data_IF_457389621595
#
_entry.id   IF_457389621595
#
_cell.length_a   1.000
_cell.length_b   1.000
_cell.length_c   1.000
_cell.angle_alpha   90.00
_cell.angle_beta   90.00
_cell.angle_gamma   90.00
#
_symmetry.space_group_name_H-M   'P 1'
#
loop_
_entity.id
_entity.type
_entity.pdbx_description
1 polymer ?
#
# COMPACT_ATOMS: atom_id res chain seq x y z
N UNK A 1 0.01 5.23 11.78
CA UNK A 1 0.08 3.62 11.84
C UNK A 1 1.20 3.49 11.85
N UNK A 2 1.53 1.75 12.37
CA UNK A 2 2.80 1.81 12.00
C UNK A 2 2.85 0.92 10.87
N UNK A 3 3.88 0.67 10.09
CA UNK A 3 4.28 1.01 8.32
C UNK A 3 4.32 -0.97 8.30
N UNK A 4 4.42 -1.17 9.19
CA UNK A 4 4.61 -2.99 9.87
C UNK A 4 3.40 -4.06 10.00
N UNK A 5 2.72 -3.07 11.03
CA UNK A 5 1.10 -3.30 11.42
C UNK A 5 0.48 -3.23 9.89
N UNK A 6 0.43 -2.24 8.94
CA UNK A 6 -0.34 -1.79 8.12
C UNK A 6 -0.17 -3.01 6.46
N UNK A 7 1.24 -3.17 6.62
CA UNK A 7 1.71 -4.46 5.51
C UNK A 7 1.41 -5.94 6.28
N UNK A 8 1.56 -6.00 7.18
CA UNK A 8 0.84 -6.99 7.53
C UNK A 8 -0.76 -7.64 7.52
N UNK A 9 -1.45 -6.24 7.96
CA UNK A 9 -2.45 -6.71 7.44
C UNK A 9 -3.15 -6.43 6.53
N UNK A 10 -2.36 -6.02 5.29
CA UNK A 10 -2.89 -5.76 3.92
C UNK A 10 -2.47 -7.54 3.20
N UNK A 11 -1.42 -8.32 4.10
CA UNK A 11 -0.95 -9.44 3.47
C UNK A 11 -1.82 -10.41 3.87
N UNK A 12 -2.51 -10.36 4.99
CA UNK A 12 -3.55 -11.26 5.67
C UNK A 12 -5.04 -10.97 4.80
N UNK A 13 -5.29 -9.77 4.02
CA UNK A 13 -6.15 -9.91 3.39
C UNK A 13 -5.45 -10.10 1.67
N UNK A 14 -4.84 -9.59 1.12
CA UNK A 14 -5.01 -10.38 0.01
C UNK A 14 -3.93 -11.68 -0.28
N UNK A 15 -3.63 -12.09 0.63
CA UNK A 15 -2.90 -13.69 0.80
C UNK A 15 -1.06 -13.30 0.05
N UNK A 16 -0.54 -12.30 -0.56
CA UNK A 16 0.44 -11.67 -0.30
C UNK A 16 1.31 -10.40 0.08
N UNK A 17 2.83 -10.21 -0.14
CA UNK A 17 3.14 -9.05 0.37
C UNK A 17 2.81 -7.52 -0.99
N UNK A 18 3.24 -6.54 0.26
CA UNK A 18 2.86 -5.22 -0.65
C UNK A 18 3.85 -4.51 -0.48
N UNK A 19 4.02 -3.46 -1.39
CA UNK A 19 4.88 -2.17 -1.45
C UNK A 19 4.13 -1.11 -1.27
N UNK A 20 4.59 -0.09 0.13
CA UNK A 20 3.98 1.06 0.17
C UNK A 20 4.80 2.06 0.19
N UNK A 21 4.11 3.34 -0.82
CA UNK A 21 4.31 4.73 -0.96
C UNK A 21 3.73 5.63 -0.31
N UNK A 22 4.88 6.45 0.84
CA UNK A 22 4.43 7.80 1.22
C UNK A 22 4.67 8.94 0.14
N UNK A 23 3.99 10.04 0.59
CA UNK A 23 3.91 11.55 0.10
C UNK A 23 3.72 12.49 1.16
N UNK A 24 5.50 13.73 0.50
CA UNK A 24 5.00 14.59 1.85
C UNK A 24 3.80 15.25 1.75
N UNK A 25 2.91 15.99 2.51
CA UNK A 25 1.86 16.67 2.41
C UNK A 25 1.85 17.65 3.51
N UNK A 26 2.03 18.79 3.46
CA UNK A 26 2.15 19.80 4.70
C UNK A 26 3.13 19.09 5.73
N UNK A 27 4.17 18.65 5.59
CA UNK A 27 5.67 18.37 6.28
C UNK A 27 5.14 16.84 7.03
N UNK A 28 3.68 16.22 6.40
CA UNK A 28 3.11 14.98 6.93
C UNK A 28 3.64 13.60 6.15
N UNK A 29 4.38 12.34 6.18
CA UNK A 29 3.92 11.75 5.26
C UNK A 29 2.67 10.79 5.42
N UNK A 30 2.05 10.62 4.35
CA UNK A 30 0.35 9.81 3.86
C UNK A 30 0.95 8.53 3.04
N UNK A 31 0.15 8.21 3.56
CA UNK A 31 0.26 6.80 2.59
C UNK A 31 -0.40 7.18 1.38
N UNK A 32 0.26 6.95 0.30
CA UNK A 32 -0.46 7.44 -0.71
C UNK A 32 -1.06 6.22 -2.20
N UNK A 33 -0.02 5.34 -2.17
CA UNK A 33 -0.04 4.62 -2.72
C UNK A 33 0.13 2.83 -2.33
N UNK A 34 -0.75 1.71 -2.51
CA UNK A 34 -0.21 -0.01 -2.33
C UNK A 34 0.17 -0.65 -3.61
N UNK A 35 1.33 -1.16 -3.21
CA UNK A 35 1.43 -1.83 -4.43
C UNK A 35 1.53 -3.74 -4.43
N UNK A 36 0.92 -4.19 -5.09
CA UNK A 36 0.74 -6.14 -5.12
C UNK A 36 0.45 -6.62 -6.85
N UNK A 37 0.65 -7.45 -6.54
CA UNK A 37 1.22 -8.56 -8.03
C UNK A 37 -0.32 -9.12 -8.55
N UNK A 38 -0.74 -9.11 -10.04
CA UNK A 38 -1.79 -9.67 -10.20
C UNK A 38 -1.11 -10.37 -11.41
N UNK A 39 -1.66 -11.80 -11.41
CA UNK A 39 -1.42 -12.47 -12.67
C UNK A 39 -2.42 -11.89 -14.04
N UNK A 40 -1.54 -11.26 -15.15
CA UNK A 40 -2.18 -10.89 -16.45
C UNK A 40 -2.59 -11.91 -16.50
N UNK A 41 -2.58 -12.90 -16.62
CA UNK A 41 -2.82 -14.45 -17.56
C UNK A 41 -4.23 -15.19 -17.33
N UNK A 42 -4.55 -14.69 -16.38
CA UNK A 42 -5.76 -16.12 -15.36
C UNK A 42 -6.82 -15.10 -14.62
N UNK A 43 -7.87 -14.02 -15.48
CA UNK A 43 -8.80 -13.40 -14.56
C UNK A 43 -8.16 -12.27 -13.16
N UNK A 44 -6.98 -11.83 -13.11
CA UNK A 44 -6.10 -10.87 -12.25
C UNK A 44 -6.01 -11.66 -10.71
N UNK A 45 -5.86 -12.90 -10.27
CA UNK A 45 -5.72 -13.38 -9.01
C UNK A 45 -4.59 -12.71 -8.71
N UNK A 46 -4.67 -12.35 -7.24
CA UNK A 46 -3.83 -11.52 -6.30
C UNK A 46 -2.38 -12.92 -6.36
N UNK A 47 -0.94 -12.13 -6.85
CA UNK A 47 -0.16 -13.34 -6.67
C UNK A 47 1.48 -12.38 -5.49
N UNK A 48 2.42 -13.32 -5.55
CA UNK A 48 3.65 -13.20 -5.04
C UNK A 48 4.44 -11.70 -5.40
N UNK A 49 5.13 -10.95 -5.47
CA UNK A 49 5.31 -10.44 -6.27
C UNK A 49 7.05 -10.88 -5.96
N UNK A 50 8.24 -10.84 -6.91
CA UNK A 50 9.73 -10.34 -6.35
C UNK A 50 9.62 -9.87 -5.02
N UNK A 51 10.55 -9.61 -4.40
CA UNK A 51 10.91 -9.10 -3.40
C UNK A 51 11.77 -7.72 -4.00
N UNK A 52 12.43 -7.84 -4.83
CA UNK A 52 13.22 -6.87 -6.10
C UNK A 52 12.12 -5.77 -6.53
N UNK A 53 10.87 -6.37 -6.82
CA UNK A 53 9.88 -5.65 -7.48
C UNK A 53 9.86 -4.80 -6.36
N UNK A 54 9.00 -5.35 -5.23
CA UNK A 54 7.97 -4.52 -4.09
C UNK A 54 9.38 -3.26 -3.61
N UNK A 55 10.75 -3.72 -3.30
CA UNK A 55 11.60 -2.59 -3.23
C UNK A 55 11.53 -1.53 -4.02
N UNK A 56 11.45 -1.70 -5.27
CA UNK A 56 11.46 -0.92 -6.57
C UNK A 56 10.25 0.10 -6.02
N UNK A 57 9.21 -0.23 -5.53
CA UNK A 57 7.80 0.65 -5.24
C UNK A 57 8.04 1.38 -4.02
N UNK A 58 8.46 0.90 -3.12
CA UNK A 58 8.75 1.05 -1.10
C UNK A 58 9.21 2.13 -1.23
N UNK A 59 8.12 3.28 -1.34
CA UNK A 59 9.32 4.89 -1.46
C UNK A 59 8.95 5.81 -0.20
N UNK A 60 9.65 6.17 0.97
CA UNK A 60 9.38 7.81 1.41
C UNK A 60 8.35 6.93 2.56
N UNK A 61 8.15 5.81 2.56
CA UNK A 61 7.44 5.64 3.96
C UNK A 61 8.19 5.23 5.55
N UNK A 62 8.40 6.84 5.83
CA UNK A 62 8.95 6.16 7.58
C UNK A 62 8.07 4.98 7.88
N UNK A 63 8.82 4.26 9.16
CA UNK A 63 7.99 3.21 10.25
C UNK A 63 6.97 4.22 10.72
N UNK A 64 6.15 5.26 10.68
CA UNK A 64 5.22 5.98 11.09
C UNK A 64 4.45 6.86 9.84
N UNK A 65 3.51 6.58 9.33
CA UNK A 65 3.12 7.58 8.58
C UNK A 65 1.64 7.73 8.92
N UNK A 66 1.12 8.71 8.31
CA UNK A 66 -0.91 9.07 8.03
C UNK A 66 -1.42 8.04 7.16
N UNK A 67 -2.37 7.63 7.13
CA UNK A 67 -3.53 7.11 6.77
C UNK A 67 -4.68 8.23 6.56
N UNK A 68 -4.53 8.94 4.95
CA UNK A 68 -5.71 9.87 4.92
C UNK A 68 -7.13 9.64 5.09
N UNK A 69 -8.18 10.42 5.77
CA UNK A 69 -9.21 9.72 5.66
C UNK A 69 -10.12 10.09 4.51
N UNK A 70 -10.80 9.40 4.16
CA UNK A 70 -11.36 9.82 2.30
C UNK A 70 -12.92 10.88 3.15
N UNK A 71 -12.34 12.07 2.60
CA UNK A 71 -13.45 13.47 2.08
C UNK A 71 -14.58 12.67 2.49
N UNK A 72 -15.95 13.62 3.07
CA UNK A 72 -16.95 13.06 3.31
C UNK A 72 -17.76 13.06 1.75
N UNK A 73 -17.37 13.98 0.88
CA UNK A 73 -17.90 14.12 -0.17
C UNK A 73 -17.69 12.98 -1.58
N UNK A 74 -16.70 12.39 -0.98
CA UNK A 74 -15.73 11.01 -2.16
C UNK A 74 -17.31 9.75 -1.52
N UNK A 75 -17.87 9.82 -0.35
CA UNK A 75 -18.79 9.14 0.26
C UNK A 75 -20.10 9.24 -0.66
N UNK A 76 -20.22 9.48 -1.64
CA UNK A 76 -21.37 9.36 -2.36
C UNK A 76 -22.50 8.21 -2.44
N UNK A 77 -23.38 7.99 -1.31
CA UNK A 77 -24.53 7.12 -1.46
C UNK A 77 -25.26 7.30 -2.16
#
# INVERSE_FOLDING_TARGET
QSKDAVKKALKNGLGADVALQCQTVNGQKLLSNVYFCVDHTQQLPVMSCSQEFLLNYEKSCPDSFVMPEVPEECYRG
#
